data_IF_936894666094
#
_entry.id   IF_936894666094
#
_cell.length_a   1.000
_cell.length_b   1.000
_cell.length_c   1.000
_cell.angle_alpha   90.00
_cell.angle_beta   90.00
_cell.angle_gamma   90.00
#
_symmetry.space_group_name_H-M   'P 1'
#
loop_
_entity.id
_entity.type
_entity.pdbx_description
1 polymer ?
#
# COMPACT_ATOMS: atom_id res chain seq x y z
N UNK A 1 7.74 -7.93 0.11
CA UNK A 1 7.13 -9.91 0.08
C UNK A 1 8.12 -10.96 0.22
N UNK A 2 9.45 -11.04 -0.38
CA UNK A 2 10.09 -12.07 0.04
C UNK A 2 10.22 -12.17 1.33
N UNK A 3 10.43 -11.68 2.51
CA UNK A 3 10.84 -11.69 3.36
C UNK A 3 9.61 -12.28 4.55
N UNK A 4 8.22 -11.72 3.89
CA UNK A 4 6.59 -12.34 4.36
C UNK A 4 6.56 -13.89 3.88
N UNK A 5 7.51 -14.15 2.77
CA UNK A 5 7.18 -15.54 2.17
C UNK A 5 8.27 -16.41 3.02
N UNK A 6 9.42 -16.21 3.06
CA UNK A 6 10.52 -16.65 3.79
C UNK A 6 9.67 -16.90 5.71
N UNK A 7 9.00 -16.24 5.84
CA UNK A 7 8.33 -16.61 7.33
C UNK A 7 7.43 -17.36 7.60
N UNK A 8 6.96 -18.24 6.00
CA UNK A 8 5.80 -19.63 6.26
C UNK A 8 6.76 -20.59 6.38
N UNK A 9 6.30 -21.43 7.12
CA UNK A 9 7.35 -22.63 7.64
C UNK A 9 6.98 -23.67 6.47
N UNK A 10 7.99 -24.44 6.15
CA UNK A 10 8.28 -25.31 4.95
C UNK A 10 7.27 -26.04 5.40
N UNK A 11 7.29 -26.75 6.35
CA UNK A 11 6.31 -27.71 6.93
C UNK A 11 4.48 -27.80 6.62
N UNK A 12 4.43 -26.51 6.17
CA UNK A 12 3.15 -26.33 5.72
C UNK A 12 2.94 -26.77 4.46
N UNK A 13 3.76 -26.18 3.64
CA UNK A 13 3.81 -26.20 2.09
C UNK A 13 3.87 -28.02 1.98
N UNK A 14 4.77 -28.64 2.76
CA UNK A 14 5.04 -30.30 2.57
C UNK A 14 4.05 -31.02 2.78
N UNK A 15 3.19 -30.28 4.16
CA UNK A 15 1.97 -31.02 3.90
C UNK A 15 1.22 -31.21 2.94
N UNK A 16 0.61 -29.84 2.44
CA UNK A 16 -0.02 -29.46 1.82
C UNK A 16 0.55 -30.07 -0.10
N UNK A 17 1.65 -30.80 -0.35
CA UNK A 17 2.09 -31.58 -0.97
C UNK A 17 1.52 -32.65 -0.88
N UNK A 18 1.85 -33.71 0.21
CA UNK A 18 1.65 -35.06 0.38
C UNK A 18 0.18 -34.91 0.59
N UNK A 19 -0.67 -34.51 0.69
CA UNK A 19 -1.97 -33.74 0.46
C UNK A 19 -2.31 -34.09 -0.56
N UNK A 20 -1.60 -34.07 -2.01
CA UNK A 20 -1.96 -33.99 -3.51
C UNK A 20 -2.19 -32.64 -3.95
N UNK A 21 -1.92 -31.42 -3.11
CA UNK A 21 -2.09 -29.99 -3.68
C UNK A 21 -0.97 -29.69 -4.75
N UNK A 22 -1.30 -29.34 -5.74
CA UNK A 22 -0.71 -28.75 -6.82
C UNK A 22 -0.11 -27.20 -6.69
N UNK A 23 0.84 -26.98 -7.31
CA UNK A 23 1.31 -25.63 -7.19
C UNK A 23 0.58 -24.20 -7.26
N UNK A 24 -0.66 -24.56 -7.81
CA UNK A 24 -1.13 -23.27 -7.56
C UNK A 24 -2.20 -23.43 -6.92
N UNK A 25 -2.83 -24.93 -6.48
CA UNK A 25 -3.70 -24.29 -5.06
C UNK A 25 -3.13 -24.18 -4.36
N UNK A 26 -1.83 -24.19 -4.07
CA UNK A 26 -0.41 -23.85 -2.63
C UNK A 26 -0.56 -22.57 -2.71
N UNK A 27 -0.25 -21.96 -3.97
CA UNK A 27 0.28 -19.99 -4.24
C UNK A 27 -1.34 -19.59 -3.34
N UNK A 28 -2.64 -20.14 -3.97
CA UNK A 28 -3.50 -18.83 -4.20
C UNK A 28 -4.59 -19.95 -2.72
N UNK A 29 -4.40 -20.66 -2.06
CA UNK A 29 -5.37 -21.72 -1.17
C UNK A 29 -4.69 -21.15 0.43
N UNK A 30 -3.58 -21.38 0.26
CA UNK A 30 -2.41 -21.62 1.67
C UNK A 30 -1.74 -20.43 1.79
N UNK A 31 -0.39 -19.89 0.88
CA UNK A 31 0.73 -19.02 0.50
C UNK A 31 -0.16 -17.83 0.56
N UNK A 32 -0.83 -17.55 -0.62
CA UNK A 32 -1.68 -15.78 -0.36
C UNK A 32 -2.65 -15.65 0.72
N UNK A 33 -3.56 -16.64 1.28
CA UNK A 33 -4.38 -16.09 1.84
C UNK A 33 -3.81 -15.62 3.75
N UNK A 34 -2.26 -16.44 3.42
CA UNK A 34 -1.13 -15.76 4.81
C UNK A 34 -0.58 -14.40 4.88
N UNK A 35 0.02 -14.28 3.48
CA UNK A 35 0.76 -13.08 3.19
C UNK A 35 0.02 -12.19 3.13
N UNK A 36 -1.75 -12.43 3.61
CA UNK A 36 -2.91 -11.19 3.41
C UNK A 36 -2.45 -10.12 3.77
N UNK A 37 -1.95 -9.79 4.73
CA UNK A 37 -1.85 -8.95 5.53
C UNK A 37 -0.73 -7.89 5.41
N UNK A 38 0.84 -8.69 4.78
CA UNK A 38 1.49 -7.97 4.40
C UNK A 38 1.10 -7.47 2.78
N UNK A 39 0.64 -7.98 2.04
CA UNK A 39 -0.31 -7.46 1.14
C UNK A 39 -0.83 -6.03 1.45
N UNK A 40 -1.67 -6.15 2.32
CA UNK A 40 -2.71 -5.11 2.66
C UNK A 40 -1.63 -3.58 3.25
N UNK A 41 -0.35 -4.53 3.93
CA UNK A 41 0.51 -3.19 4.18
C UNK A 41 1.48 -2.64 3.25
N UNK A 42 1.71 -3.72 2.19
CA UNK A 42 2.41 -3.19 1.09
C UNK A 42 1.58 -1.74 0.39
N UNK A 43 -0.06 -2.42 -0.42
CA UNK A 43 -0.89 -1.01 -0.73
C UNK A 43 -1.30 -0.39 -0.20
N UNK A 44 -1.29 -0.37 0.72
CA UNK A 44 -0.76 1.31 2.35
C UNK A 44 0.31 1.99 1.87
N UNK A 45 1.53 1.66 1.77
CA UNK A 45 2.70 2.14 1.39
C UNK A 45 2.92 2.73 -0.15
N UNK A 46 2.46 2.05 -0.43
CA UNK A 46 2.83 2.64 -2.35
C UNK A 46 1.50 3.01 -2.59
N UNK A 47 0.43 3.06 -1.76
CA UNK A 47 -0.73 4.44 -1.92
C UNK A 47 -0.08 5.56 -1.77
N UNK A 48 0.64 5.59 -0.52
CA UNK A 48 1.09 6.66 0.42
C UNK A 48 2.38 7.45 -0.69
N UNK A 49 2.87 6.65 -1.16
CA UNK A 49 4.23 7.34 -2.48
C UNK A 49 3.51 7.67 -3.30
N UNK A 50 2.79 7.13 -3.91
CA UNK A 50 1.81 7.17 -4.93
C UNK A 50 1.24 8.82 -4.97
N UNK A 51 0.57 8.88 -3.87
CA UNK A 51 -0.79 9.70 -3.39
C UNK A 51 0.59 11.53 -3.36
N UNK A 52 1.67 10.92 -2.71
CA UNK A 52 2.53 11.94 -2.94
C UNK A 52 3.54 12.46 -3.63
N UNK A 53 3.19 12.01 -4.72
CA UNK A 53 4.30 11.85 -6.05
C UNK A 53 3.79 12.92 -7.45
N UNK A 54 4.29 14.39 -6.58
CA UNK A 54 4.30 16.19 -6.59
C UNK A 54 4.91 16.04 -8.22
N UNK A 55 6.31 15.99 -8.04
CA UNK A 55 7.09 16.23 -8.57
C UNK A 55 7.00 15.41 -9.94
N UNK A 56 7.08 14.12 -10.12
CA UNK A 56 6.58 13.47 -10.96
C UNK A 56 5.79 13.31 -11.80
N UNK A 57 4.00 13.76 -11.64
CA UNK A 57 3.35 14.32 -12.17
C UNK A 57 3.82 15.63 -12.99
N UNK A 58 4.11 16.62 -12.33
CA UNK A 58 4.47 17.63 -13.16
C UNK A 58 5.25 17.74 -14.43
N UNK A 59 6.79 16.56 -13.80
CA UNK A 59 7.28 16.00 -14.96
C UNK A 59 7.04 15.32 -16.06
N UNK A 60 6.08 14.76 -16.03
CA UNK A 60 5.21 13.35 -16.94
C UNK A 60 4.14 14.32 -17.72
N UNK A 61 3.40 14.95 -16.72
CA UNK A 61 2.28 15.24 -17.41
C UNK A 61 2.22 16.61 -18.10
N UNK A 62 1.77 16.59 -19.10
CA UNK A 62 1.46 18.24 -19.65
C UNK A 62 0.50 18.42 -20.15
N UNK A 63 -0.58 17.80 -20.05
CA UNK A 63 -2.04 18.45 -20.38
C UNK A 63 -2.73 18.59 -18.61
N UNK A 64 -3.08 19.97 -18.59
CA UNK A 64 -3.95 20.33 -17.23
C UNK A 64 -5.18 19.39 -17.03
N UNK A 65 -5.32 18.74 -17.66
CA UNK A 65 -6.90 17.97 -17.05
C UNK A 65 -6.20 16.50 -17.33
N UNK A 66 -5.12 16.05 -17.08
CA UNK A 66 -4.27 15.07 -16.19
C UNK A 66 -3.98 15.02 -15.15
N UNK A 67 -3.60 16.27 -14.50
CA UNK A 67 -3.07 16.75 -13.67
C UNK A 67 -3.75 16.57 -12.27
N UNK A 68 -3.31 15.46 -11.48
CA UNK A 68 -3.52 15.40 -10.18
C UNK A 68 -3.82 16.48 -9.23
N UNK A 69 -5.18 15.85 -8.28
CA UNK A 69 -5.61 17.18 -7.81
C UNK A 69 -4.47 18.34 -6.72
N UNK A 70 -3.56 17.52 -6.41
CA UNK A 70 -2.45 18.42 -5.99
C UNK A 70 -1.56 18.89 -6.34
N UNK A 71 -1.73 19.04 -7.20
CA UNK A 71 -0.66 19.83 -8.68
C UNK A 71 -1.55 21.17 -8.80
N UNK A 72 -2.56 20.83 -9.58
CA UNK A 72 -3.74 21.73 -9.60
C UNK A 72 -4.10 22.33 -8.47
N UNK A 73 -4.45 22.28 -6.94
CA UNK A 73 -4.28 22.88 -5.88
C UNK A 73 -2.92 23.91 -5.82
N UNK A 74 -1.85 23.37 -6.12
CA UNK A 74 -0.97 24.71 -6.41
C UNK A 74 -0.87 25.79 -7.35
N UNK A 75 -1.50 25.44 -8.32
CA UNK A 75 -1.55 26.51 -9.62
C UNK A 75 -2.60 27.67 -9.04
N UNK A 76 -3.46 27.36 -7.91
CA UNK A 76 -4.77 28.12 -7.30
C UNK A 76 -4.30 28.90 -6.62
N UNK A 77 -3.49 28.67 -5.66
CA UNK A 77 -2.95 28.83 -4.11
C UNK A 77 -3.16 30.41 -3.96
N UNK A 78 -2.02 31.58 -4.99
CA UNK A 78 -2.38 32.81 -4.84
C UNK A 78 -2.93 33.19 -5.75
N UNK A 79 -4.19 32.96 -6.14
CA UNK A 79 -5.73 33.03 -6.93
C UNK A 79 -6.48 33.45 -6.24
N UNK A 80 -6.68 32.22 -5.06
CA UNK A 80 -7.86 32.28 -4.53
C UNK A 80 -7.39 30.69 -3.01
N UNK A 81 -6.94 31.90 -1.72
CA UNK A 81 -6.70 31.11 -0.88
C UNK A 81 -8.03 30.00 -0.23
N UNK A 82 -9.17 30.81 -0.61
CA UNK A 82 -10.13 29.86 0.16
C UNK A 82 -10.73 28.83 -0.39
N UNK A 83 -10.92 28.63 -1.76
CA UNK A 83 -10.50 27.74 -2.77
C UNK A 83 -9.45 26.43 -2.56
N UNK A 84 -8.24 26.56 -2.52
CA UNK A 84 -7.47 25.88 -1.97
C UNK A 84 -7.04 25.34 -0.57
N UNK A 85 -7.52 25.98 0.50
CA UNK A 85 -8.00 25.37 1.63
C UNK A 85 -9.25 24.56 1.62
N UNK A 86 -10.04 24.72 1.36
CA UNK A 86 -10.84 24.24 1.05
C UNK A 86 -10.58 22.61 0.32
N UNK A 87 -10.16 22.63 -0.70
CA UNK A 87 -9.61 21.95 -1.80
C UNK A 87 -8.41 20.66 -1.06
N UNK A 88 -7.34 21.41 -0.10
CA UNK A 88 -6.47 20.61 0.63
C UNK A 88 -7.52 19.74 1.98
N UNK A 89 -8.13 20.45 2.19
CA UNK A 89 -8.85 19.47 3.30
C UNK A 89 -9.58 18.12 2.37
N UNK A 90 -10.14 18.58 1.48
CA UNK A 90 -10.81 17.25 0.54
C UNK A 90 -9.63 16.27 -0.16
N UNK A 91 -8.23 17.15 -0.43
CA UNK A 91 -7.08 15.76 -0.64
C UNK A 91 -6.19 15.10 0.32
N UNK A 92 -6.45 15.53 1.91
CA UNK A 92 -5.80 14.70 3.10
C UNK A 92 -6.96 13.49 3.52
N UNK A 93 -8.55 14.10 2.94
CA UNK A 93 -9.32 12.43 3.42
C UNK A 93 -8.93 11.37 2.55
N UNK A 94 -9.06 11.01 1.59
CA UNK A 94 -8.61 10.06 0.89
C UNK A 94 -7.47 9.21 1.67
N UNK A 95 -6.22 9.92 2.00
CA UNK A 95 -5.15 9.96 2.68
C UNK A 95 -5.30 9.16 4.19
N UNK A 96 -6.25 9.98 4.48
CA UNK A 96 -6.84 9.85 6.21
C UNK A 96 -7.63 8.18 6.48
N UNK A 97 -8.25 8.14 5.44
CA UNK A 97 -9.38 7.10 5.51
C UNK A 97 -8.52 5.51 5.03
N UNK A 98 -7.06 5.48 3.87
CA UNK A 98 -6.54 4.45 4.26
C UNK A 98 -5.89 3.97 5.22
N UNK A 99 -4.99 5.25 5.93
CA UNK A 99 -4.64 5.21 7.22
C UNK A 99 -5.15 4.53 8.19
N UNK A 100 -6.53 5.39 8.31
CA UNK A 100 -7.25 4.70 9.78
C UNK A 100 -7.69 2.75 9.26
N UNK A 101 -8.54 2.62 7.97
CA UNK A 101 -8.75 1.43 7.79
C UNK A 101 -6.91 0.32 7.45
N UNK A 102 -6.11 0.98 7.62
CA UNK A 102 -4.52 0.37 7.01
C UNK A 102 -3.89 0.12 8.63
N UNK A 103 -4.22 0.66 9.27
CA UNK A 103 -3.33 0.37 10.73
C UNK A 103 -3.04 -0.22 11.06
N UNK A 104 -4.28 -1.55 11.32
CA UNK A 104 -4.25 -2.50 11.29
C UNK A 104 -3.38 -3.65 11.03
N UNK A 105 -2.93 -3.49 9.30
CA UNK A 105 -2.45 -4.35 8.74
C UNK A 105 -0.44 -3.97 8.47
N UNK A 106 -0.93 -2.84 8.80
CA UNK A 106 0.48 -2.05 9.24
C UNK A 106 1.48 -2.78 10.10
N UNK A 107 0.68 -2.75 11.11
CA UNK A 107 0.99 -3.44 12.71
C UNK A 107 1.67 -4.36 12.27
N UNK A 108 0.61 -5.28 11.91
CA UNK A 108 0.86 -6.61 11.62
C UNK A 108 1.85 -6.81 10.81
N UNK A 109 1.98 -6.18 9.55
CA UNK A 109 2.83 -6.32 8.42
C UNK A 109 4.47 -5.91 8.87
N UNK A 110 4.82 -4.60 9.64
CA UNK A 110 5.56 -4.38 10.50
C UNK A 110 6.37 -5.01 11.46
N UNK A 111 5.31 -5.79 12.21
CA UNK A 111 5.81 -6.58 13.55
C UNK A 111 6.59 -8.01 12.98
N UNK A 112 5.78 -8.27 12.10
CA UNK A 112 6.25 -9.96 11.08
C UNK A 112 7.33 -9.78 10.55
N UNK A 113 7.64 -8.43 9.69
CA UNK A 113 9.14 -8.24 9.32
C UNK A 113 10.03 -8.08 9.99
N UNK A 114 9.77 -7.47 11.59
CA UNK A 114 10.82 -6.98 12.50
C UNK A 114 11.75 -7.56 13.61
N UNK A 115 10.48 -8.97 13.72
CA UNK A 115 10.67 -10.34 15.52
C UNK A 115 11.51 -11.15 15.20
N UNK A 116 11.53 -11.19 13.39
CA UNK A 116 12.94 -12.38 13.30
C UNK A 116 13.78 -12.12 13.49
N UNK A 117 14.97 -10.81 14.18
CA UNK A 117 16.34 -10.63 14.00
C UNK A 117 16.66 -10.80 15.93
N UNK A 118 15.59 -11.17 16.62
CA UNK A 118 15.81 -11.41 17.85
C UNK A 118 15.55 -12.60 18.44
N UNK A 119 16.59 -13.61 18.11
CA UNK A 119 16.95 -14.56 19.16
C UNK A 119 17.34 -15.56 18.27
#
# INVERSE_FOLDING_TARGET
MRQFIRGIPDEIIEAARMDGAGYGRILFKIVFPMIKPAIFALAVLVFIDSWNMLEQAVIFLSSPEKLPLSVFLETIYYNDYSVFYAGAVLYIVPALLILIKGEKYLRQGLSIGGLKNEK
#
